data_IF_047706141364
#
_entry.id   IF_047706141364
#
_cell.length_a   1.000
_cell.length_b   1.000
_cell.length_c   1.000
_cell.angle_alpha   90.00
_cell.angle_beta   90.00
_cell.angle_gamma   90.00
#
_symmetry.space_group_name_H-M   'P 1'
#
loop_
_entity.id
_entity.type
_entity.pdbx_description
1 polymer ?
#
# COMPACT_ATOMS: atom_id res chain seq x y z
N UNK A 1 14.50 -14.16 -36.91
CA UNK A 1 14.72 -12.90 -36.34
C UNK A 1 13.18 -13.53 -35.07
N UNK A 2 14.25 -14.22 -34.06
CA UNK A 2 13.44 -14.57 -33.10
C UNK A 2 13.84 -12.79 -32.34
N UNK A 3 12.25 -12.62 -31.42
CA UNK A 3 11.92 -11.42 -30.90
C UNK A 3 12.36 -11.97 -29.11
N UNK A 4 13.59 -12.59 -28.79
CA UNK A 4 13.76 -12.50 -27.54
C UNK A 4 13.99 -11.46 -26.83
N UNK A 5 12.40 -11.34 -26.40
CA UNK A 5 12.35 -10.53 -25.12
C UNK A 5 12.14 -10.87 -23.83
N UNK A 6 12.94 -10.96 -23.10
CA UNK A 6 13.93 -11.33 -21.70
C UNK A 6 12.62 -10.83 -21.28
N UNK A 7 11.45 -11.95 -20.53
CA UNK A 7 10.97 -11.23 -19.46
C UNK A 7 11.50 -10.40 -18.91
N UNK A 8 10.75 -9.02 -18.64
CA UNK A 8 11.53 -7.91 -18.40
C UNK A 8 11.55 -8.32 -16.86
N UNK A 9 12.27 -8.68 -15.67
CA UNK A 9 12.60 -9.36 -14.97
C UNK A 9 12.15 -8.64 -13.88
N UNK A 10 11.02 -9.40 -13.54
CA UNK A 10 10.55 -8.56 -12.23
C UNK A 10 11.11 -8.33 -10.91
N UNK A 11 11.41 -6.72 -10.64
CA UNK A 11 11.59 -6.69 -9.62
C UNK A 11 10.87 -7.34 -7.89
N UNK A 12 11.61 -8.36 -7.34
CA UNK A 12 11.03 -8.73 -6.54
C UNK A 12 11.05 -7.75 -4.64
N UNK A 13 11.82 -6.59 -5.01
CA UNK A 13 11.77 -5.36 -4.14
C UNK A 13 10.41 -4.54 -4.44
N UNK A 14 10.63 -4.23 -5.85
CA UNK A 14 9.20 -3.47 -6.41
C UNK A 14 7.89 -4.08 -5.90
N UNK A 15 8.12 -5.27 -5.90
CA UNK A 15 6.89 -6.47 -5.47
C UNK A 15 6.51 -5.90 -4.21
N UNK A 16 7.46 -6.35 -2.84
CA UNK A 16 7.57 -6.16 -1.34
C UNK A 16 7.15 -4.60 -1.81
N UNK A 17 7.93 -3.62 -2.28
CA UNK A 17 7.15 -2.31 -1.32
C UNK A 17 5.66 -2.37 -2.17
N UNK A 18 5.09 -2.72 -3.13
CA UNK A 18 3.97 -2.82 -3.60
C UNK A 18 3.01 -3.42 -2.68
N UNK A 19 3.16 -4.72 -2.11
CA UNK A 19 2.29 -5.35 -0.98
C UNK A 19 2.40 -4.69 0.23
N UNK A 20 3.59 -3.72 0.52
CA UNK A 20 3.95 -3.16 1.78
C UNK A 20 3.06 -1.76 1.55
N UNK A 21 3.18 -1.10 0.90
CA UNK A 21 2.46 0.59 0.42
C UNK A 21 0.94 0.49 0.43
N UNK A 22 0.96 -1.07 -0.55
CA UNK A 22 -0.73 -1.07 -0.56
C UNK A 22 -1.31 -1.02 0.93
N UNK A 23 -0.95 -2.51 1.82
CA UNK A 23 -1.37 -3.07 2.80
C UNK A 23 -1.57 -1.38 3.84
N UNK A 24 -0.40 -0.75 3.87
CA UNK A 24 -0.36 0.68 4.62
C UNK A 24 -1.57 1.80 4.30
N UNK A 25 -1.42 1.71 2.92
CA UNK A 25 -2.89 3.11 2.58
C UNK A 25 -3.76 2.65 2.69
N UNK A 26 -4.33 1.32 2.35
CA UNK A 26 -5.67 0.84 2.51
C UNK A 26 -5.94 0.64 4.16
N UNK A 27 -5.16 0.14 5.41
CA UNK A 27 -5.20 0.15 6.41
C UNK A 27 -5.33 1.20 6.81
N UNK A 28 -4.79 2.47 6.92
CA UNK A 28 -4.78 3.94 6.88
C UNK A 28 -5.99 4.67 6.38
N UNK A 29 -6.31 4.31 5.03
CA UNK A 29 -7.80 4.78 4.74
C UNK A 29 -9.10 3.84 5.88
N UNK A 30 -8.40 2.88 6.02
CA UNK A 30 -9.94 2.25 7.26
C UNK A 30 -9.72 2.69 8.73
N UNK A 31 -8.77 3.40 8.78
CA UNK A 31 -8.44 3.76 9.94
C UNK A 31 -9.68 5.40 9.91
N UNK A 32 -9.26 6.62 8.74
CA UNK A 32 -10.35 7.19 8.46
C UNK A 32 -11.74 6.71 8.19
N UNK A 33 -11.96 5.93 7.52
CA UNK A 33 -13.49 5.16 7.53
C UNK A 33 -13.99 4.94 9.29
N UNK A 34 -13.15 4.50 9.82
CA UNK A 34 -13.69 4.15 11.07
C UNK A 34 -13.81 5.65 11.99
N UNK A 35 -12.74 6.57 11.80
CA UNK A 35 -13.44 8.34 12.11
C UNK A 35 -14.66 8.71 12.11
N UNK A 36 -14.91 8.22 10.71
CA UNK A 36 -15.94 9.33 10.16
C UNK A 36 -17.49 8.15 10.62
N UNK A 37 -17.22 6.75 10.65
CA UNK A 37 -18.33 6.59 10.98
C UNK A 37 -18.74 6.14 12.69
N UNK A 38 -17.84 5.90 13.26
CA UNK A 38 -17.58 5.71 14.51
C UNK A 38 -17.51 4.18 15.03
N UNK A 39 -17.72 3.93 16.54
CA UNK A 39 -18.22 2.99 17.16
C UNK A 39 -18.74 1.61 16.10
N UNK A 40 -19.90 2.28 15.47
CA UNK A 40 -20.65 1.32 14.71
C UNK A 40 -19.61 0.31 13.66
N UNK A 41 -18.29 1.26 13.27
CA UNK A 41 -17.82 0.26 12.17
C UNK A 41 -17.01 -0.60 12.68
N UNK A 42 -17.62 -1.95 11.48
CA UNK A 42 -16.90 -3.26 11.94
C UNK A 42 -15.32 -3.19 11.55
N UNK A 43 -14.49 -2.49 12.34
CA UNK A 43 -13.28 -2.27 12.47
C UNK A 43 -12.40 -3.75 12.40
N UNK A 44 -12.85 -4.88 13.07
CA UNK A 44 -12.01 -5.85 12.69
C UNK A 44 -11.65 -6.59 11.63
N UNK A 45 -13.16 -7.17 10.84
CA UNK A 45 -12.94 -7.83 9.50
C UNK A 45 -12.56 -6.57 8.33
N UNK A 46 -13.07 -5.54 8.61
CA UNK A 46 -12.66 -4.34 7.60
C UNK A 46 -11.43 -3.87 7.64
N UNK A 47 -10.78 -4.24 8.63
CA UNK A 47 -9.01 -3.75 8.63
C UNK A 47 -8.59 -5.62 8.02
N UNK A 48 -8.94 -6.50 8.11
CA UNK A 48 -8.43 -7.42 7.49
C UNK A 48 -8.67 -7.34 5.92
N UNK A 49 -9.44 -7.22 5.59
CA UNK A 49 -10.05 -6.47 4.35
C UNK A 49 -9.29 -5.70 3.18
N UNK A 50 -9.35 -4.60 4.08
CA UNK A 50 -8.62 -3.56 3.58
C UNK A 50 -6.80 -3.81 3.16
N UNK A 51 -6.20 -4.98 4.42
CA UNK A 51 -4.90 -4.81 4.42
C UNK A 51 -4.72 -6.13 3.31
N UNK A 52 -5.98 -6.92 2.84
CA UNK A 52 -5.36 -7.95 1.70
C UNK A 52 -5.49 -7.42 0.85
N UNK A 53 -6.63 -6.09 0.31
CA UNK A 53 -7.30 -5.24 -0.67
C UNK A 53 -5.76 -4.40 -1.41
N UNK A 54 -5.09 -3.78 -0.22
CA UNK A 54 -4.63 -3.30 -0.05
C UNK A 54 -2.94 -3.75 -0.52
N UNK A 55 -2.73 -4.63 0.09
CA UNK A 55 -1.47 -5.43 -0.41
C UNK A 55 -1.57 -6.18 -1.79
N UNK A 56 -2.79 -6.67 -1.99
CA UNK A 56 -2.65 -7.08 -3.83
C UNK A 56 -2.81 -6.10 -4.63
N UNK A 57 -3.88 -5.25 -4.05
CA UNK A 57 -3.15 -3.92 -5.23
C UNK A 57 -2.22 -3.21 -5.20
N UNK A 58 -1.62 -2.99 -4.78
CA UNK A 58 -0.19 -2.16 -4.21
C UNK A 58 0.69 -3.34 -5.31
N UNK A 59 0.64 -4.39 -5.07
CA UNK A 59 1.60 -5.95 -5.75
C UNK A 59 1.07 -5.38 -7.34
N UNK A 60 -0.26 -5.42 -7.69
CA UNK A 60 -0.48 -5.34 -9.05
C UNK A 60 -0.34 -3.82 -9.51
N UNK A 61 -0.25 -2.61 -8.75
CA UNK A 61 0.16 -1.45 -9.25
C UNK A 61 2.05 -1.71 -9.39
N UNK A 62 2.57 -1.95 -8.26
CA UNK A 62 4.22 -2.67 -8.97
C UNK A 62 4.09 -3.34 -10.09
N UNK A 63 3.32 -4.56 -10.40
CA UNK A 63 3.43 -5.15 -11.77
C UNK A 63 3.69 -3.82 -12.73
N UNK A 64 2.50 -2.90 -12.83
CA UNK A 64 2.09 -1.96 -13.99
C UNK A 64 3.58 -1.03 -13.85
N UNK A 65 4.09 -0.86 -12.59
CA UNK A 65 4.89 0.36 -12.91
C UNK A 65 6.89 -0.43 -13.75
N UNK A 66 6.58 -1.63 -13.35
CA UNK A 66 7.99 -2.45 -13.79
C UNK A 66 8.84 -1.64 -13.09
N UNK A 67 10.13 -1.20 -14.30
CA UNK A 67 11.16 -0.74 -13.50
C UNK A 67 11.41 0.62 -12.46
N UNK A 68 10.11 1.07 -12.35
CA UNK A 68 9.64 1.87 -11.89
C UNK A 68 9.21 2.23 -10.65
N UNK A 69 8.99 0.74 -10.53
CA UNK A 69 8.39 0.29 -9.19
C UNK A 69 8.99 0.73 -8.11
N UNK A 70 10.08 0.45 -7.70
CA UNK A 70 10.92 0.81 -6.12
C UNK A 70 10.86 2.53 -6.33
N UNK A 71 10.90 3.21 -7.12
CA UNK A 71 11.33 4.76 -6.40
C UNK A 71 10.04 5.07 -6.48
N UNK A 72 8.70 4.80 -7.05
CA UNK A 72 7.52 5.39 -6.82
C UNK A 72 6.80 5.22 -5.95
N UNK A 73 7.31 3.64 -5.71
CA UNK A 73 6.20 2.69 -4.00
C UNK A 73 7.17 3.08 -3.32
N UNK A 74 8.08 3.33 -3.08
CA UNK A 74 9.31 3.53 -2.40
C UNK A 74 8.70 5.16 -1.87
N UNK A 75 8.79 5.96 -2.60
CA UNK A 75 8.28 7.29 -2.58
C UNK A 75 6.76 7.24 -1.92
N UNK A 76 5.87 6.45 -2.20
CA UNK A 76 4.50 6.66 -1.78
C UNK A 76 4.76 5.70 -0.10
N UNK A 77 5.51 5.13 -0.33
CA UNK A 77 5.07 3.95 1.42
C UNK A 77 5.86 5.49 2.45
N UNK A 78 7.22 6.37 1.81
CA UNK A 78 7.61 7.47 2.73
C UNK A 78 6.17 8.45 3.26
N UNK A 79 5.62 8.61 2.17
CA UNK A 79 4.55 9.71 2.25
C UNK A 79 3.17 8.81 3.40
N UNK A 80 3.00 7.51 2.98
CA UNK A 80 2.21 6.70 3.90
C UNK A 80 2.24 6.89 5.22
N UNK A 81 3.85 6.55 5.90
CA UNK A 81 4.95 6.63 7.05
C UNK A 81 4.23 8.10 7.74
N UNK A 82 5.09 9.14 6.84
CA UNK A 82 4.72 10.23 6.66
C UNK A 82 3.88 10.92 7.56
N UNK A 83 2.20 10.58 6.82
CA UNK A 83 1.34 10.93 7.62
C UNK A 83 0.71 10.09 8.51
N UNK A 84 1.06 9.01 8.37
CA UNK A 84 0.37 7.69 9.56
C UNK A 84 1.14 8.72 11.28
N UNK A 85 2.25 8.74 10.80
CA UNK A 85 3.18 9.18 12.33
C UNK A 85 2.61 10.81 12.22
N UNK A 86 2.09 11.66 11.10
CA UNK A 86 1.43 12.90 11.67
C UNK A 86 -0.34 12.71 12.46
N UNK A 87 -0.64 11.89 12.13
CA UNK A 87 -1.67 10.87 12.91
C UNK A 87 -1.78 10.90 13.97
N UNK A 88 -0.80 9.97 14.46
CA UNK A 88 -0.31 9.04 16.04
C UNK A 88 -0.28 10.24 17.24
N UNK A 89 0.78 11.35 16.21
CA UNK A 89 1.20 12.72 16.94
C UNK A 89 0.12 13.51 17.06
N UNK A 90 -0.57 13.49 16.40
CA UNK A 90 -2.27 14.49 16.39
C UNK A 90 -3.08 13.55 17.49
N UNK A 91 -3.15 12.13 17.42
CA UNK A 91 -4.18 11.35 18.15
C UNK A 91 -3.90 11.28 19.45
N UNK A 92 -2.37 11.32 20.17
CA UNK A 92 -1.87 10.73 21.10
C UNK A 92 -1.75 12.20 21.93
N UNK A 93 -1.09 13.38 21.54
CA UNK A 93 -1.20 14.59 22.30
C UNK A 93 -2.64 15.34 22.54
#
# INVERSE_FOLDING_TARGET
MSDSREPARRSAVGTTLGWVAGALAFFLLNFFLYQAFGDGYPVEPTSFAAVLVGAFGGMAVADRLGERATKVLGLALGVILAVATVVVFLTVT
#
